data_IF_963727509395
#
_entry.id   IF_963727509395
#
_cell.length_a   1.000
_cell.length_b   1.000
_cell.length_c   1.000
_cell.angle_alpha   90.00
_cell.angle_beta   90.00
_cell.angle_gamma   90.00
#
_symmetry.space_group_name_H-M   'P 1'
#
loop_
_entity.id
_entity.type
_entity.pdbx_description
1 polymer ?
#
# COMPACT_ATOMS: atom_id res chain seq x y z
N UNK A 1 -11.37 -17.34 4.20
CA UNK A 1 -10.54 -16.22 4.41
C UNK A 1 -10.68 -15.20 5.67
N UNK A 2 -10.00 -14.90 6.58
CA UNK A 2 -10.13 -14.05 7.34
C UNK A 2 -10.46 -12.89 7.41
N UNK A 3 -11.53 -12.07 8.34
CA UNK A 3 -12.14 -10.80 8.19
C UNK A 3 -10.96 -9.83 7.28
N UNK A 4 -10.02 -9.82 8.51
CA UNK A 4 -8.41 -8.70 8.39
C UNK A 4 -8.57 -8.98 7.33
N UNK A 5 -7.91 -9.98 6.57
CA UNK A 5 -7.31 -10.36 5.07
C UNK A 5 -8.22 -9.93 3.53
N UNK A 6 -9.51 -10.16 4.07
CA UNK A 6 -10.55 -9.31 3.00
C UNK A 6 -10.45 -7.99 3.16
N UNK A 7 -10.53 -7.37 4.45
CA UNK A 7 -10.44 -5.96 4.47
C UNK A 7 -9.43 -5.45 3.31
N UNK A 8 -8.14 -6.00 3.90
CA UNK A 8 -6.60 -5.79 3.34
C UNK A 8 -6.73 -6.13 1.78
N UNK A 9 -7.63 -6.89 1.26
CA UNK A 9 -7.56 -7.73 -0.62
C UNK A 9 -8.59 -6.35 -0.69
N UNK A 10 -9.43 -6.11 -0.35
CA UNK A 10 -10.64 -4.58 -0.65
C UNK A 10 -9.37 -3.52 -0.96
N UNK A 11 -8.65 -3.00 0.24
CA UNK A 11 -8.37 -1.93 -0.12
C UNK A 11 -6.89 -2.06 -1.31
N UNK A 12 -6.42 -2.92 -1.38
CA UNK A 12 -5.60 -3.43 -2.39
C UNK A 12 -6.63 -3.36 -4.06
N UNK A 13 -7.48 -3.98 -4.11
CA UNK A 13 -8.11 -3.90 -5.14
C UNK A 13 -8.81 -2.41 -5.17
N UNK A 14 -9.17 -1.70 -4.69
CA UNK A 14 -9.39 -0.10 -5.17
C UNK A 14 -8.17 0.49 -5.12
N UNK A 15 -7.23 0.20 -4.32
CA UNK A 15 -5.69 0.99 -4.99
C UNK A 15 -5.54 0.01 -6.56
N UNK A 16 -5.62 -0.96 -6.63
CA UNK A 16 -5.58 -0.92 -8.23
C UNK A 16 -6.14 -0.60 -9.47
N UNK A 17 -7.65 -0.22 -8.93
CA UNK A 17 -8.84 0.48 -9.51
C UNK A 17 -8.10 1.67 -10.13
N UNK A 18 -8.09 2.60 -8.86
CA UNK A 18 -7.60 3.66 -9.31
C UNK A 18 -6.45 3.79 -9.94
N UNK A 19 -5.10 3.14 -9.83
CA UNK A 19 -4.39 3.26 -10.42
C UNK A 19 -3.89 3.03 -12.27
N UNK A 20 -5.21 1.62 -12.01
CA UNK A 20 -5.68 2.00 -14.11
C UNK A 20 -6.24 3.01 -14.29
N UNK A 21 -7.44 3.80 -13.10
CA UNK A 21 -7.94 4.64 -13.88
C UNK A 21 -6.88 6.03 -14.18
N UNK A 22 -5.88 6.17 -13.22
CA UNK A 22 -4.85 7.42 -13.36
C UNK A 22 -3.67 7.22 -14.71
N UNK A 23 -3.67 5.68 -14.99
CA UNK A 23 -2.79 5.05 -16.12
C UNK A 23 -3.86 5.59 -17.49
N UNK A 24 -5.19 5.69 -17.55
CA UNK A 24 -5.81 6.43 -18.42
C UNK A 24 -5.84 7.53 -18.32
N UNK A 25 -5.92 8.17 -17.68
CA UNK A 25 -5.48 9.46 -17.26
C UNK A 25 -3.95 10.90 -18.05
N UNK A 26 -3.07 9.90 -17.35
CA UNK A 26 -1.61 10.32 -17.18
C UNK A 26 -0.92 9.31 -18.31
N UNK A 27 -1.33 8.52 -18.71
CA UNK A 27 -0.32 7.58 -19.84
C UNK A 27 0.95 6.84 -19.00
N UNK A 28 1.08 7.02 -17.20
CA UNK A 28 2.16 6.64 -16.97
C UNK A 28 2.06 5.48 -16.20
N UNK A 29 2.51 4.46 -15.86
CA UNK A 29 2.66 3.25 -15.47
C UNK A 29 2.73 3.22 -13.76
N UNK A 30 2.59 3.28 -12.60
CA UNK A 30 2.65 3.58 -11.41
C UNK A 30 3.17 2.00 -11.17
N UNK A 31 4.42 1.30 -11.00
CA UNK A 31 4.66 0.32 -10.89
C UNK A 31 4.42 0.20 -9.43
N UNK A 32 4.87 0.67 -8.33
CA UNK A 32 4.51 0.82 -6.75
C UNK A 32 2.90 0.57 -6.40
N UNK A 33 1.96 0.57 -7.73
CA UNK A 33 0.88 0.87 -7.44
C UNK A 33 0.42 -1.08 -8.22
N UNK A 34 1.42 -1.06 -9.10
CA UNK A 34 1.00 -2.48 -9.75
C UNK A 34 1.32 -3.86 -9.22
N UNK A 35 2.22 -3.78 -8.09
CA UNK A 35 2.91 -4.29 -6.97
C UNK A 35 1.57 -4.83 -6.09
N UNK A 36 0.60 -4.34 -6.18
CA UNK A 36 -0.63 -5.25 -5.43
C UNK A 36 -1.42 -6.02 -6.08
N UNK A 37 -1.04 -6.21 -7.68
CA UNK A 37 -1.73 -7.32 -8.46
C UNK A 37 -1.35 -8.64 -7.95
N UNK A 38 -0.05 -9.02 -7.93
CA UNK A 38 0.27 -10.21 -7.57
C UNK A 38 0.29 -10.92 -6.33
N UNK A 39 -0.08 -9.60 -5.49
CA UNK A 39 -0.63 -9.96 -4.05
C UNK A 39 -1.86 -10.48 -3.71
N UNK A 40 -2.72 -9.39 -4.82
CA UNK A 40 -4.40 -9.90 -4.68
C UNK A 40 -4.42 -11.36 -5.31
N UNK A 41 -4.06 -11.36 -6.83
CA UNK A 41 -3.78 -12.69 -6.90
C UNK A 41 -3.09 -14.28 -6.35
N UNK A 42 -2.45 -13.50 -5.48
CA UNK A 42 -1.72 -14.98 -4.60
C UNK A 42 -2.70 -15.08 -3.35
N UNK A 43 -2.89 -13.73 -2.54
CA UNK A 43 -4.30 -14.22 -1.58
C UNK A 43 -5.41 -15.06 -2.00
N UNK A 44 -6.14 -14.74 -3.15
CA UNK A 44 -6.88 -15.24 -4.00
C UNK A 44 -6.80 -16.69 -4.53
N UNK A 45 -5.83 -17.42 -5.00
CA UNK A 45 -5.67 -18.70 -5.22
C UNK A 45 -4.81 -19.09 -3.56
N UNK A 46 -4.60 -18.54 -2.72
CA UNK A 46 -4.06 -18.59 -1.45
C UNK A 46 -2.61 -19.65 -1.70
N UNK A 47 -2.02 -19.13 -2.10
CA UNK A 47 -0.62 -19.65 -2.94
C UNK A 47 0.71 -19.17 -1.41
N UNK A 48 1.70 -20.25 -1.28
CA UNK A 48 2.31 -20.04 -0.62
C UNK A 48 3.21 -18.66 -0.23
N UNK A 49 3.49 -18.23 -1.48
CA UNK A 49 4.64 -17.27 -2.33
C UNK A 49 4.48 -15.91 -1.72
N UNK A 50 2.59 -15.85 -1.63
CA UNK A 50 2.16 -14.49 -1.42
C UNK A 50 2.76 -13.90 -0.04
N UNK A 51 3.02 -14.25 0.71
CA UNK A 51 3.37 -14.23 2.59
C UNK A 51 4.58 -13.56 2.00
N UNK A 52 5.39 -13.98 0.95
CA UNK A 52 6.90 -13.21 0.49
C UNK A 52 6.57 -12.01 -0.08
N UNK A 53 5.92 -12.33 -1.04
CA UNK A 53 5.50 -11.12 -1.91
C UNK A 53 4.58 -9.69 -1.41
N UNK A 54 3.50 -10.15 -0.28
CA UNK A 54 3.58 -8.91 0.10
C UNK A 54 4.26 -8.59 1.13
N UNK A 55 4.79 -9.08 1.73
CA UNK A 55 5.94 -8.99 2.48
C UNK A 55 6.98 -7.62 1.94
N UNK A 56 7.59 -8.15 0.89
CA UNK A 56 8.38 -7.05 -0.28
C UNK A 56 7.41 -6.33 -0.96
N UNK A 57 6.17 -6.23 -0.86
CA UNK A 57 5.79 -5.09 -0.85
C UNK A 57 5.38 -4.24 -0.16
N UNK A 58 5.64 -4.96 1.34
CA UNK A 58 5.23 -3.42 2.51
C UNK A 58 6.17 -2.72 2.61
N UNK A 59 7.60 -3.47 2.35
CA UNK A 59 8.98 -3.22 2.72
C UNK A 59 9.38 -2.08 1.69
N UNK A 60 9.19 -2.28 0.35
CA UNK A 60 9.41 -0.75 -0.76
C UNK A 60 8.13 -0.25 -0.55
N UNK A 61 7.05 -0.16 -0.33
CA UNK A 61 5.86 0.79 0.00
C UNK A 61 6.51 1.51 1.25
N UNK A 62 6.86 1.06 2.59
CA UNK A 62 7.73 1.58 3.48
C UNK A 62 9.16 2.69 3.25
N UNK A 63 9.44 1.96 2.28
CA UNK A 63 10.73 2.16 2.04
C UNK A 63 10.43 4.24 0.86
N UNK A 64 9.40 3.64 0.33
CA UNK A 64 8.99 4.51 -0.85
C UNK A 64 8.63 6.00 0.65
N UNK A 65 7.71 5.44 0.88
CA UNK A 65 7.17 6.86 1.95
C UNK A 65 8.18 7.04 2.88
N UNK A 66 8.96 6.47 3.07
CA UNK A 66 10.27 7.30 4.08
C UNK A 66 11.02 8.31 3.33
N UNK A 67 11.41 8.08 2.12
CA UNK A 67 12.34 8.85 1.17
C UNK A 67 11.14 9.89 0.74
N UNK A 68 10.25 9.84 0.40
CA UNK A 68 8.86 10.90 0.57
C UNK A 68 8.73 11.74 1.61
N UNK A 69 8.94 11.27 2.72
CA UNK A 69 8.61 11.91 4.32
C UNK A 69 9.82 12.57 4.65
N UNK A 70 11.40 11.85 4.46
CA UNK A 70 12.44 12.96 4.18
C UNK A 70 13.08 13.98 3.35
N UNK A 71 12.44 13.86 2.30
CA UNK A 71 12.22 14.69 1.12
C UNK A 71 11.47 15.91 1.37
N UNK A 72 9.95 15.56 2.05
CA UNK A 72 9.12 16.36 2.42
C UNK A 72 9.28 17.34 3.21
N UNK A 73 10.32 16.76 4.67
CA UNK A 73 10.97 17.43 5.69
C UNK A 73 11.69 18.10 4.81
N UNK A 74 12.74 18.08 4.85
CA UNK A 74 13.95 18.60 3.70
C UNK A 74 13.29 20.01 3.17
N UNK A 75 12.45 19.44 2.16
CA UNK A 75 11.77 20.69 1.61
C UNK A 75 10.68 21.81 2.14
N UNK A 76 10.01 21.42 3.24
CA UNK A 76 10.14 22.31 4.25
C UNK A 76 10.71 23.29 5.10
N UNK A 77 11.65 22.72 5.36
CA UNK A 77 13.12 23.50 5.93
C UNK A 77 13.48 24.58 4.98
N UNK A 78 13.47 24.30 3.65
CA UNK A 78 14.53 24.97 2.52
C UNK A 78 12.97 26.04 2.48
N UNK A 79 11.90 25.85 2.00
CA UNK A 79 11.09 26.55 1.05
C UNK A 79 9.59 26.15 1.52
N UNK A 80 9.43 26.69 3.10
CA UNK A 80 8.02 26.16 3.59
C UNK A 80 6.56 26.62 3.00
N UNK A 81 6.56 27.91 2.10
CA UNK A 81 5.59 28.02 1.11
C UNK A 81 5.24 27.41 0.27
N UNK A 82 6.23 26.52 -0.23
CA UNK A 82 5.93 25.58 -1.65
C UNK A 82 5.21 24.29 -1.53
N UNK A 83 5.50 23.56 0.06
CA UNK A 83 4.81 22.55 0.51
C UNK A 83 3.62 22.10 0.71
N UNK A 84 2.70 23.36 0.27
CA UNK A 84 1.62 23.48 0.37
C UNK A 84 0.45 22.50 -0.87
N UNK A 85 0.02 21.60 0.06
CA UNK A 85 -0.79 20.39 -0.80
C UNK A 85 -2.14 21.04 -0.91
N UNK A 86 -2.24 21.75 -2.45
CA UNK A 86 -3.20 22.74 -3.18
C UNK A 86 -4.10 21.59 -3.75
N UNK A 87 -5.09 21.13 -4.32
CA UNK A 87 -6.21 20.31 -5.12
C UNK A 87 -7.57 21.11 -5.16
N UNK A 88 -7.93 21.35 -6.42
CA UNK A 88 -9.00 22.14 -6.91
C UNK A 88 -8.85 24.08 -6.08
N UNK A 89 -7.60 23.89 -5.41
CA UNK A 89 -7.64 25.48 -4.57
C UNK A 89 -7.95 25.34 -2.96
N UNK A 90 -8.20 24.28 -2.84
CA UNK A 90 -8.38 24.02 -1.39
C UNK A 90 -7.35 23.34 -0.91
N UNK A 91 -6.58 24.13 0.14
CA UNK A 91 -5.44 23.55 1.18
C UNK A 91 -5.38 22.68 1.92
N UNK A 92 -5.09 21.44 1.43
CA UNK A 92 -5.44 19.64 2.23
C UNK A 92 -4.15 19.93 2.72
N UNK A 93 -4.61 19.90 4.60
CA UNK A 93 -3.50 19.65 5.50
C UNK A 93 -2.53 18.75 5.51
N UNK A 94 -1.55 18.63 5.50
CA UNK A 94 -0.47 17.79 5.34
C UNK A 94 -0.85 16.36 6.36
N UNK A 95 -0.92 17.36 7.69
CA UNK A 95 -0.80 16.42 8.80
C UNK A 95 -1.77 15.07 8.88
N UNK A 96 -3.16 15.58 8.42
CA UNK A 96 -4.02 14.27 8.12
C UNK A 96 -3.56 13.08 7.00
N UNK A 97 -3.14 13.84 6.34
CA UNK A 97 -2.79 12.97 4.67
C UNK A 97 -1.66 12.15 5.70
N UNK A 98 -0.78 12.47 6.06
CA UNK A 98 0.78 11.80 7.02
C UNK A 98 0.02 10.62 7.93
N UNK A 99 -0.78 11.01 8.75
CA UNK A 99 -1.48 10.25 9.68
C UNK A 99 -2.17 9.16 9.31
N UNK A 100 -2.69 9.08 7.39
CA UNK A 100 -3.70 8.60 7.20
C UNK A 100 -2.70 7.32 6.55
N UNK A 101 -1.84 7.81 6.15
CA UNK A 101 -0.40 7.33 5.42
C UNK A 101 -0.22 6.29 6.62
N UNK A 102 0.58 6.52 7.39
CA UNK A 102 0.89 5.86 9.02
C UNK A 102 -0.12 4.98 9.60
N UNK A 103 -1.38 5.28 9.57
CA UNK A 103 -2.25 4.26 10.04
C UNK A 103 -2.52 3.22 8.87
N UNK A 104 -2.66 3.41 7.68
CA UNK A 104 -3.04 2.47 6.89
C UNK A 104 -2.11 2.02 6.66
N UNK A 105 -0.12 2.22 6.93
CA UNK A 105 0.56 0.97 6.32
C UNK A 105 0.97 -0.15 8.12
N UNK A 106 0.47 0.84 8.73
CA UNK A 106 0.73 0.04 10.44
C UNK A 106 -0.48 -0.96 9.89
N UNK A 107 -1.70 -1.15 9.19
CA UNK A 107 -2.71 -1.80 9.21
C UNK A 107 -2.77 -2.70 8.46
N UNK A 108 -1.94 -2.51 7.44
CA UNK A 108 -1.23 -3.52 6.35
C UNK A 108 -0.28 -4.47 6.62
N UNK A 109 0.58 -3.88 8.17
CA UNK A 109 2.34 -5.08 8.65
C UNK A 109 1.18 -5.78 9.44
N UNK A 110 0.43 -4.78 10.48
CA UNK A 110 -0.12 -5.91 11.37
C UNK A 110 -0.71 -7.35 10.73
N UNK A 111 -1.58 -6.48 9.50
CA UNK A 111 -2.13 -8.02 9.13
C UNK A 111 -1.49 -8.81 8.53
N UNK A 112 -0.04 -8.76 7.66
CA UNK A 112 0.68 -9.08 7.14
C UNK A 112 1.82 -10.33 8.08
N UNK A 113 1.92 -9.60 9.21
CA UNK A 113 2.36 -10.78 10.33
C UNK A 113 1.33 -11.61 11.89
N UNK A 114 0.12 -11.20 11.17
CA UNK A 114 -0.71 -11.70 12.03
C UNK A 114 -0.91 -13.51 11.77
N UNK A 115 -0.89 -14.52 12.82
CA UNK A 115 -1.13 -15.87 12.50
C UNK A 115 -2.03 -16.25 11.58
N UNK A 116 -3.45 -15.21 11.85
CA UNK A 116 -4.68 -16.25 10.82
C UNK A 116 -4.11 -15.86 9.23
N UNK A 117 -3.22 -14.56 8.74
CA UNK A 117 -2.66 -14.77 7.61
C UNK A 117 -1.66 -16.09 7.13
N UNK A 118 -0.85 -16.31 8.14
CA UNK A 118 0.42 -17.35 7.90
C UNK A 118 -0.41 -18.55 7.80
N UNK A 119 -1.29 -18.73 8.72
CA UNK A 119 -1.95 -20.26 8.53
C UNK A 119 -2.84 -20.32 7.23
N UNK A 120 -3.74 -19.31 6.68
CA UNK A 120 -4.56 -19.44 5.62
C UNK A 120 -3.78 -19.49 4.73
N UNK A 121 -2.69 -18.78 4.01
CA UNK A 121 -1.62 -18.88 3.15
C UNK A 121 -0.70 -20.49 3.05
N UNK A 122 -0.60 -20.76 4.38
CA UNK A 122 -0.24 -22.22 4.66
C UNK A 122 -0.83 -23.24 4.28
N UNK A 123 -2.53 -23.47 4.57
CA UNK A 123 -3.28 -24.56 4.79
C UNK A 123 -2.91 -25.50 3.39
N UNK A 124 -2.71 -24.77 2.37
CA UNK A 124 -2.21 -25.66 0.79
C UNK A 124 -1.09 -26.10 0.15
N UNK A 125 -0.80 -26.30 1.18
CA UNK A 125 1.31 -26.92 0.98
C UNK A 125 1.55 -28.40 1.56
N UNK A 126 0.42 -28.67 2.28
CA UNK A 126 0.25 -29.90 2.93
C UNK A 126 -0.53 -31.10 2.36
N UNK A 127 -1.37 -30.57 1.31
CA UNK A 127 -2.14 -31.59 0.23
C UNK A 127 -1.73 -31.38 -1.23
N UNK A 128 -0.45 -31.67 -1.50
CA UNK A 128 0.22 -31.94 -2.71
C UNK A 128 1.49 -32.61 -2.61
#
# INVERSE_FOLDING_TARGET
MPALLRVLMMMYIMVVLIAVWRFFEVQEVDLFTLGAAPVIFGIWHQKPWTLIVMRVYLAIQTLAFSALGVTAIIAYQLTPEDVVVTFKGVTIPMLPLVLSIILLLGFQIFVAFTKQTKHYLKTNTVTS
#
